data_IF_244135307029
#
_entry.id   IF_244135307029
#
_cell.length_a   1.000
_cell.length_b   1.000
_cell.length_c   1.000
_cell.angle_alpha   90.00
_cell.angle_beta   90.00
_cell.angle_gamma   90.00
#
_symmetry.space_group_name_H-M   'P 1'
#
loop_
_entity.id
_entity.type
_entity.pdbx_description
1 polymer ?
#
# COMPACT_ATOMS: atom_id res chain seq x y z
N UNK A 1 35.72 -18.30 -14.91
CA UNK A 1 34.32 -17.17 -14.63
C UNK A 1 34.21 -17.01 -13.54
N UNK A 2 34.26 -15.54 -13.34
CA UNK A 2 34.12 -14.73 -11.75
C UNK A 2 32.27 -14.34 -11.53
N UNK A 3 32.16 -14.85 -11.06
CA UNK A 3 30.52 -14.51 -10.24
C UNK A 3 30.28 -14.13 -8.84
N UNK A 4 29.15 -13.67 -8.62
CA UNK A 4 28.81 -13.04 -7.16
C UNK A 4 28.25 -14.09 -6.85
N UNK A 5 29.43 -14.15 -5.30
CA UNK A 5 29.03 -14.82 -3.77
C UNK A 5 27.72 -14.69 -3.33
N UNK A 6 28.08 -13.42 -2.60
CA UNK A 6 27.18 -12.63 -2.25
C UNK A 6 26.38 -11.41 -2.99
N UNK A 7 25.39 -10.62 -2.18
CA UNK A 7 25.43 -9.16 -2.57
C UNK A 7 24.73 -9.05 -1.38
N UNK A 8 25.14 -8.70 -0.61
CA UNK A 8 24.69 -8.39 1.19
C UNK A 8 24.25 -7.00 0.91
N UNK A 9 22.99 -6.50 1.78
CA UNK A 9 22.42 -5.59 2.16
C UNK A 9 23.52 -4.69 3.16
N UNK A 10 23.58 -3.76 3.06
CA UNK A 10 23.90 -2.42 3.73
C UNK A 10 23.23 -2.01 4.31
N UNK A 11 22.80 -1.86 5.84
CA UNK A 11 22.11 -1.49 6.73
C UNK A 11 21.89 0.33 6.33
N UNK A 12 21.08 1.45 6.06
CA UNK A 12 21.27 2.93 5.93
C UNK A 12 22.20 3.53 7.76
N UNK A 13 21.62 2.24 8.54
CA UNK A 13 21.67 2.91 10.24
C UNK A 13 23.29 2.83 10.34
N UNK A 14 24.59 2.25 9.44
CA UNK A 14 25.59 2.20 9.58
C UNK A 14 26.25 2.84 8.59
N UNK A 15 25.53 3.94 8.10
CA UNK A 15 26.09 4.39 7.23
C UNK A 15 26.96 5.93 7.92
N UNK A 16 28.48 5.96 7.74
CA UNK A 16 28.70 7.19 8.65
C UNK A 16 29.05 8.31 7.93
N UNK A 17 29.65 7.92 6.98
CA UNK A 17 29.25 9.45 5.55
C UNK A 17 29.64 9.03 4.37
N UNK A 18 29.27 10.04 3.21
CA UNK A 18 29.60 9.63 2.06
C UNK A 18 31.30 10.43 1.67
N UNK A 19 32.08 9.38 0.72
CA UNK A 19 32.73 9.73 0.31
C UNK A 19 33.38 10.40 -1.16
N UNK A 20 33.67 11.45 -1.03
CA UNK A 20 33.80 12.37 -2.01
C UNK A 20 35.04 12.14 -3.04
N UNK A 21 35.41 12.82 -4.21
CA UNK A 21 36.67 13.29 -5.09
C UNK A 21 36.99 14.52 -4.59
N UNK A 22 38.15 15.16 -5.04
CA UNK A 22 38.47 16.50 -5.17
C UNK A 22 37.45 17.33 -6.08
N UNK A 23 37.14 16.86 -6.72
CA UNK A 23 35.81 17.10 -8.16
C UNK A 23 34.26 16.83 -7.29
N UNK A 24 34.13 16.75 -6.15
CA UNK A 24 32.83 16.50 -5.20
C UNK A 24 32.18 15.49 -6.34
N UNK A 25 33.03 14.19 -7.01
CA UNK A 25 32.35 13.11 -7.40
C UNK A 25 31.98 12.10 -6.35
N UNK A 26 30.98 11.54 -6.03
CA UNK A 26 30.71 10.35 -4.97
C UNK A 26 31.92 9.18 -5.53
N UNK A 27 32.90 9.04 -4.25
CA UNK A 27 33.34 7.59 -4.73
C UNK A 27 33.35 6.34 -3.88
N UNK A 28 32.80 6.85 -2.83
CA UNK A 28 32.46 5.86 -1.87
C UNK A 28 31.53 6.01 -0.78
N UNK A 29 31.18 4.93 0.36
CA UNK A 29 30.57 5.15 1.47
C UNK A 29 31.83 4.62 2.58
N UNK A 30 31.79 5.24 3.82
CA UNK A 30 31.97 4.93 5.26
C UNK A 30 31.16 3.98 6.08
N UNK A 31 31.47 3.45 6.14
CA UNK A 31 30.30 2.74 7.52
C UNK A 31 30.61 2.26 8.77
N UNK A 32 29.75 2.19 10.02
CA UNK A 32 30.23 2.07 11.25
C UNK A 32 29.16 0.82 11.52
N UNK A 33 29.23 -0.22 11.44
CA UNK A 33 28.03 -1.47 11.27
C UNK A 33 28.84 -1.51 13.00
N UNK A 34 27.77 -2.34 14.13
CA UNK A 34 27.68 -3.20 15.36
C UNK A 34 28.45 -4.53 14.94
N UNK A 35 28.67 -5.17 15.76
CA UNK A 35 28.80 -4.61 17.40
C UNK A 35 30.47 -3.50 17.31
N UNK A 36 31.05 -3.54 16.44
CA UNK A 36 32.50 -3.25 16.86
C UNK A 36 32.62 -1.85 16.60
N UNK A 37 31.49 -1.41 15.51
CA UNK A 37 31.46 0.24 15.23
C UNK A 37 32.87 0.57 14.83
N UNK A 38 33.33 -0.51 13.93
CA UNK A 38 34.75 -0.08 13.37
C UNK A 38 33.98 1.05 11.66
N UNK A 39 34.85 2.06 11.61
CA UNK A 39 34.67 2.52 10.25
C UNK A 39 35.69 1.38 8.90
N UNK A 40 34.68 1.44 8.27
CA UNK A 40 34.64 0.51 7.09
C UNK A 40 34.74 1.29 5.61
N UNK A 41 35.44 1.63 4.77
CA UNK A 41 34.98 2.15 3.16
C UNK A 41 34.91 1.07 2.05
N UNK A 42 33.99 1.59 1.50
CA UNK A 42 33.05 0.79 0.60
C UNK A 42 33.39 1.83 -0.52
N UNK A 43 34.31 1.47 -1.79
CA UNK A 43 33.96 1.85 -2.81
C UNK A 43 32.87 1.74 -3.58
N UNK A 44 32.38 2.76 -4.67
CA UNK A 44 31.38 2.58 -5.20
C UNK A 44 31.69 2.02 -6.22
N UNK A 45 32.41 1.52 -6.92
CA UNK A 45 32.74 0.34 -7.66
C UNK A 45 32.82 -1.43 -7.04
N UNK A 46 32.89 -1.28 -5.49
CA UNK A 46 32.38 -2.58 -5.36
C UNK A 46 30.83 -2.57 -4.66
N UNK A 47 30.24 -1.64 -5.28
CA UNK A 47 28.82 -1.26 -4.24
C UNK A 47 27.37 -1.23 -5.43
N UNK A 48 26.49 -1.91 -5.22
CA UNK A 48 25.54 -1.49 -5.78
C UNK A 48 24.55 -0.48 -5.13
N UNK A 49 24.44 0.75 -5.36
CA UNK A 49 23.83 2.09 -5.24
C UNK A 49 22.23 2.22 -5.51
N UNK A 50 21.26 1.85 -4.74
CA UNK A 50 20.36 2.19 -5.20
C UNK A 50 19.77 3.20 -3.95
N UNK A 51 19.10 4.23 -5.02
CA UNK A 51 18.81 5.28 -4.31
C UNK A 51 17.23 5.65 -5.39
N UNK A 52 16.44 6.34 -4.62
CA UNK A 52 15.21 6.45 -4.89
C UNK A 52 15.43 8.41 -5.60
N UNK A 53 14.47 8.99 -5.48
CA UNK A 53 14.50 10.13 -6.31
C UNK A 53 15.49 11.29 -5.67
N UNK A 54 16.32 11.78 -6.51
CA UNK A 54 17.63 12.46 -5.84
C UNK A 54 17.54 13.58 -6.69
N UNK A 55 18.05 14.73 -5.28
CA UNK A 55 17.67 16.03 -5.46
C UNK A 55 19.40 16.58 -5.53
N UNK A 56 19.98 17.60 -6.70
CA UNK A 56 21.13 18.03 -6.53
C UNK A 56 22.56 16.98 -6.14
N UNK A 57 22.29 15.96 -6.25
CA UNK A 57 23.42 15.20 -6.61
C UNK A 57 23.62 14.58 -5.25
N UNK A 58 22.23 14.48 -4.37
CA UNK A 58 22.42 13.51 -2.87
C UNK A 58 22.18 12.29 -3.09
N UNK A 59 23.43 11.12 -2.79
CA UNK A 59 23.46 10.21 -2.71
C UNK A 59 22.54 9.34 -1.84
N UNK A 60 22.19 10.06 -1.13
CA UNK A 60 20.71 9.28 -0.06
C UNK A 60 19.22 9.37 -0.62
N UNK A 61 19.33 9.86 -1.64
CA UNK A 61 17.64 9.79 -2.44
C UNK A 61 16.96 10.62 -1.35
N UNK A 62 14.93 10.23 -1.35
CA UNK A 62 14.69 10.26 -0.30
C UNK A 62 13.15 9.31 -0.49
N UNK A 63 13.35 9.16 1.11
CA UNK A 63 11.79 8.18 1.76
C UNK A 63 10.75 8.73 1.15
N UNK A 64 9.78 7.96 0.29
CA UNK A 64 8.18 7.76 0.15
C UNK A 64 7.29 8.43 1.58
N UNK A 65 8.10 8.12 2.39
CA UNK A 65 7.35 8.05 3.95
C UNK A 65 7.64 9.24 4.05
N UNK A 66 8.29 10.32 3.79
CA UNK A 66 8.62 11.94 4.08
C UNK A 66 7.55 12.33 4.61
N UNK A 67 6.94 12.67 2.85
CA UNK A 67 5.05 12.98 3.33
C UNK A 67 4.15 12.71 4.31
N UNK A 68 4.10 11.36 4.39
CA UNK A 68 3.21 10.54 5.54
C UNK A 68 4.13 11.15 7.01
N UNK A 69 4.94 11.29 7.34
CA UNK A 69 5.81 11.76 8.75
C UNK A 69 4.56 12.65 9.77
N UNK A 70 4.09 13.56 8.72
CA UNK A 70 3.40 14.88 9.52
C UNK A 70 2.07 13.75 10.00
N UNK A 71 1.66 13.31 9.29
CA UNK A 71 -0.21 12.65 9.22
C UNK A 71 0.21 11.37 10.41
N UNK A 72 1.22 10.61 10.22
CA UNK A 72 2.14 9.50 11.43
C UNK A 72 2.04 10.31 13.34
N UNK A 73 2.37 11.29 12.89
CA UNK A 73 2.87 12.01 13.90
C UNK A 73 1.35 12.27 14.85
N UNK A 74 0.78 13.53 14.34
CA UNK A 74 -0.56 13.43 15.22
C UNK A 74 -1.59 12.57 15.56
N UNK A 75 -1.53 11.30 14.53
CA UNK A 75 -2.42 9.94 14.49
C UNK A 75 -1.60 9.50 15.91
N UNK A 76 -0.80 9.26 16.14
CA UNK A 76 0.19 8.75 17.39
C UNK A 76 -0.17 9.22 18.34
N UNK A 77 -0.11 10.83 18.35
CA UNK A 77 -0.80 11.47 19.60
C UNK A 77 -2.30 11.57 19.96
N UNK A 78 -3.06 11.07 18.91
CA UNK A 78 -4.18 11.16 19.53
C UNK A 78 -4.94 9.85 19.93
N UNK A 79 -4.30 8.63 19.13
CA UNK A 79 -3.96 7.54 20.06
C UNK A 79 -3.51 7.40 21.59
N UNK A 80 -2.78 7.99 21.99
CA UNK A 80 -2.04 8.16 22.79
C UNK A 80 -2.85 8.99 24.16
N UNK A 81 -3.58 9.52 23.53
CA UNK A 81 -4.92 10.35 24.46
C UNK A 81 -5.89 9.56 24.55
N UNK A 82 -6.55 9.01 23.51
CA UNK A 82 -7.35 7.95 22.97
C UNK A 82 -7.54 6.75 24.53
N UNK A 83 -5.88 6.41 24.70
CA UNK A 83 -5.57 5.65 25.31
C UNK A 83 -5.77 5.74 26.78
N UNK A 84 -5.11 7.06 27.39
CA UNK A 84 -5.05 7.95 28.20
C UNK A 84 -6.49 7.93 28.80
N UNK A 85 -7.45 8.73 27.89
CA UNK A 85 -9.06 9.10 28.04
C UNK A 85 -9.44 7.66 28.57
N UNK A 86 -9.36 6.64 27.65
CA UNK A 86 -10.51 5.48 27.95
C UNK A 86 -10.02 4.82 29.34
N UNK A 87 -8.53 4.80 30.03
CA UNK A 87 -7.98 3.86 30.86
C UNK A 87 -8.69 5.04 32.09
N UNK A 88 -8.78 6.58 32.09
CA UNK A 88 -9.64 7.62 32.97
C UNK A 88 -11.07 7.50 32.93
N UNK A 89 -11.85 6.83 31.78
CA UNK A 89 -12.87 6.75 31.90
C UNK A 89 -13.55 5.36 32.65
N UNK A 90 -13.00 4.52 32.34
CA UNK A 90 -13.06 3.12 32.89
C UNK A 90 -12.41 3.12 34.53
N UNK A 91 -11.33 3.57 34.46
CA UNK A 91 -10.93 3.80 35.72
C UNK A 91 -11.73 4.88 37.00
N UNK A 92 -12.16 6.04 36.35
CA UNK A 92 -12.63 7.30 37.23
C UNK A 92 -11.50 8.42 37.72
N UNK A 93 -11.83 8.81 37.70
CA UNK A 93 -10.94 10.19 38.67
C UNK A 93 -11.41 9.53 40.27
N UNK A 94 -10.35 9.28 40.51
CA UNK A 94 -10.30 9.09 42.26
C UNK A 94 -10.83 10.45 42.83
N UNK A 95 -11.43 10.82 43.52
CA UNK A 95 -12.06 11.79 44.57
C UNK A 95 -12.26 11.45 45.87
N UNK A 96 -11.59 12.23 46.49
CA UNK A 96 -11.72 12.34 47.94
C UNK A 96 -12.28 13.39 48.82
N UNK A 97 -13.67 13.61 49.23
CA UNK A 97 -14.16 14.46 50.04
C UNK A 97 -14.69 14.51 51.65
N UNK A 98 -13.90 15.62 51.92
CA UNK A 98 -13.51 15.71 53.62
C UNK A 98 -15.36 15.82 54.36
N UNK A 99 -15.18 14.96 55.78
CA UNK A 99 -16.45 15.82 56.05
C UNK A 99 -16.86 17.40 56.43
N UNK A 100 -18.33 17.63 56.53
CA UNK A 100 -18.26 19.12 56.63
C UNK A 100 -17.92 19.54 57.77
N UNK A 101 -17.28 20.92 57.97
CA UNK A 101 -16.26 21.59 58.80
C UNK A 101 -15.06 21.02 59.33
N UNK A 102 -14.52 20.08 58.29
CA UNK A 102 -13.16 20.16 58.14
C UNK A 102 -12.31 20.74 56.98
N UNK A 103 -11.22 21.64 57.24
CA UNK A 103 -10.57 22.44 56.45
C UNK A 103 -9.46 21.93 56.38
N UNK A 104 -8.87 20.81 55.57
CA UNK A 104 -7.75 20.29 55.06
C UNK A 104 -6.59 21.23 54.58
N UNK A 105 -6.90 22.65 54.20
CA UNK A 105 -6.32 23.48 54.06
C UNK A 105 -5.95 24.36 54.63
N UNK A 106 -5.70 24.71 56.53
CA UNK A 106 -5.56 25.41 57.00
C UNK A 106 -3.80 24.79 57.92
N UNK A 107 -3.25 25.67 57.47
CA UNK A 107 -2.17 25.47 57.53
C UNK A 107 -1.41 25.16 59.32
N UNK A 108 -2.56 26.08 59.85
CA UNK A 108 -2.05 26.21 61.20
C UNK A 108 -2.59 25.01 62.30
N UNK A 109 -3.78 24.00 61.23
CA UNK A 109 -3.99 22.48 61.81
C UNK A 109 -3.00 21.32 61.22
N UNK A 110 -2.08 20.93 62.49
CA UNK A 110 -1.32 19.27 61.90
C UNK A 110 -2.27 18.40 61.14
N UNK A 111 -3.49 18.66 62.04
CA UNK A 111 -4.10 17.37 61.91
C UNK A 111 -5.10 16.75 60.49
N UNK A 112 -5.42 18.28 60.20
CA UNK A 112 -5.43 18.96 58.47
C UNK A 112 -4.78 18.40 58.05
N UNK A 113 -3.44 18.89 58.05
CA UNK A 113 -2.48 18.90 57.59
C UNK A 113 -1.72 17.35 56.66
N UNK A 114 -1.97 16.24 58.35
CA UNK A 114 -1.60 14.86 57.80
C UNK A 114 -3.11 14.02 57.10
N UNK A 115 -4.18 14.81 57.33
CA UNK A 115 -5.69 14.13 56.79
C UNK A 115 -5.64 14.46 55.02
N UNK A 116 -4.76 15.56 54.80
CA UNK A 116 -4.65 16.55 53.56
C UNK A 116 -3.39 15.55 52.84
N UNK A 117 -2.48 15.43 53.66
CA UNK A 117 -1.12 14.07 53.24
C UNK A 117 -1.97 13.24 52.83
N UNK A 118 -2.41 12.37 53.70
CA UNK A 118 -3.22 11.09 53.44
C UNK A 118 -4.57 10.95 52.69
N UNK A 119 -4.77 11.69 52.15
CA UNK A 119 -6.26 11.49 51.04
C UNK A 119 -5.10 11.73 50.16
N UNK A 120 -3.88 12.70 49.82
CA UNK A 120 -3.27 12.62 48.31
C UNK A 120 -2.73 11.29 47.65
N UNK A 121 -1.91 10.91 49.16
CA UNK A 121 -1.45 9.09 49.02
C UNK A 121 -2.72 8.24 48.79
N UNK A 122 -3.87 8.70 48.84
CA UNK A 122 -4.73 7.39 48.54
C UNK A 122 -5.44 7.92 47.01
N UNK A 123 -5.29 9.07 47.03
CA UNK A 123 -6.40 9.09 45.48
C UNK A 123 -4.63 8.82 44.59
N UNK A 124 -3.20 9.20 45.08
CA UNK A 124 -2.36 8.66 44.19
C UNK A 124 -2.07 7.21 43.68
N UNK A 125 -2.46 6.21 44.91
CA UNK A 125 -2.03 4.85 45.01
C UNK A 125 -3.26 4.15 44.73
N UNK A 126 -4.32 4.41 44.17
CA UNK A 126 -5.72 4.08 43.84
C UNK A 126 -5.40 3.14 42.80
N UNK A 127 -5.32 1.90 42.87
CA UNK A 127 -5.51 1.14 41.54
C UNK A 127 -6.21 0.25 41.93
N UNK A 128 -6.98 -0.35 40.28
CA UNK A 128 -7.85 -0.87 40.29
C UNK A 128 -7.67 -2.45 39.92
N UNK A 129 -6.87 -3.35 40.74
CA UNK A 129 -6.80 -4.70 40.82
C UNK A 129 -7.65 -5.21 41.74
N UNK A 130 -7.49 -6.69 41.73
CA UNK A 130 -8.83 -7.89 42.09
C UNK A 130 -8.28 -8.04 43.61
N UNK A 131 -7.50 -6.86 44.38
CA UNK A 131 -6.92 -7.63 45.97
C UNK A 131 -7.08 -5.93 46.47
N UNK A 132 -7.63 -4.63 45.33
CA UNK A 132 -7.75 -3.25 45.97
C UNK A 132 -8.96 -3.01 46.87
N UNK A 133 -8.83 -2.96 48.25
CA UNK A 133 -9.55 -2.63 49.39
C UNK A 133 -9.26 -1.11 49.70
N UNK A 134 -10.29 -0.14 50.14
CA UNK A 134 -9.91 0.83 50.37
C UNK A 134 -10.44 1.36 52.05
N UNK A 135 -10.00 1.70 52.94
CA UNK A 135 -10.60 1.78 53.86
C UNK A 135 -10.67 3.27 54.25
N UNK A 136 -11.39 4.24 54.83
CA UNK A 136 -11.63 5.37 54.68
C UNK A 136 -11.97 5.71 56.40
N UNK A 137 -11.77 6.94 56.92
CA UNK A 137 -12.10 7.37 58.47
C UNK A 137 -13.35 7.93 58.29
N UNK A 138 -14.18 8.21 59.27
CA UNK A 138 -15.08 8.38 59.30
C UNK A 138 -15.68 9.78 59.13
N UNK A 139 -16.87 9.61 57.97
CA UNK A 139 -17.33 10.71 57.13
C UNK A 139 -16.62 11.40 56.33
N UNK A 140 -15.01 10.64 55.60
CA UNK A 140 -14.76 11.12 54.24
C UNK A 140 -15.69 10.45 53.67
N UNK A 141 -16.22 10.66 51.95
CA UNK A 141 -16.40 10.08 51.14
C UNK A 141 -15.13 10.01 50.24
N UNK A 142 -15.02 8.46 49.11
CA UNK A 142 -14.41 8.45 48.23
C UNK A 142 -15.31 8.18 46.55
N UNK A 143 -14.90 8.62 46.20
CA UNK A 143 -15.98 8.43 44.45
C UNK A 143 -14.97 8.26 43.56
N UNK A 144 -14.91 7.23 42.49
CA UNK A 144 -14.29 6.91 41.21
C UNK A 144 -15.40 8.31 39.81
N UNK A 145 -14.73 9.68 39.67
CA UNK A 145 -15.69 10.47 38.83
C UNK A 145 -15.33 10.01 37.92
N UNK A 146 -16.21 9.47 36.99
CA UNK A 146 -16.00 9.06 35.62
C UNK A 146 -17.07 10.09 34.61
N UNK A 147 -16.11 11.18 34.03
CA UNK A 147 -16.67 12.37 33.14
C UNK A 147 -17.71 11.67 32.65
N UNK A 148 -18.42 11.04 32.68
CA UNK A 148 -19.90 10.53 31.96
C UNK A 148 -20.45 11.14 30.70
N UNK A 149 -19.82 11.81 30.12
CA UNK A 149 -20.15 12.31 28.81
C UNK A 149 -20.14 11.84 27.75
N UNK A 150 -20.86 11.80 26.64
CA UNK A 150 -20.30 10.98 25.33
C UNK A 150 -19.29 12.30 25.07
N UNK A 151 -18.06 11.62 24.18
CA UNK A 151 -16.99 12.32 23.70
C UNK A 151 -17.77 12.86 22.29
N UNK A 152 -17.12 14.47 22.84
CA UNK A 152 -17.65 15.71 21.86
C UNK A 152 -17.04 15.09 20.35
N UNK A 153 -15.79 13.88 20.41
CA UNK A 153 -14.56 14.08 19.43
C UNK A 153 -14.90 13.00 18.90
N UNK A 154 -15.07 12.16 17.85
CA UNK A 154 -14.90 10.99 17.55
C UNK A 154 -13.64 10.54 17.08
N UNK A 155 -12.44 9.96 18.05
CA UNK A 155 -10.91 9.61 17.64
C UNK A 155 -10.84 8.80 16.39
N UNK A 156 -11.82 7.79 16.20
CA UNK A 156 -11.67 7.00 15.38
C UNK A 156 -12.11 7.72 13.78
N UNK A 157 -13.25 8.76 13.60
CA UNK A 157 -12.88 9.06 12.44
C UNK A 157 -11.54 10.00 11.87
N UNK A 158 -11.45 10.90 13.48
CA UNK A 158 -9.62 11.33 13.11
C UNK A 158 -8.72 10.05 12.51
N UNK A 159 -8.21 9.47 13.59
CA UNK A 159 -7.18 7.98 13.34
C UNK A 159 -7.74 7.80 11.60
N UNK A 160 -8.84 7.39 11.28
CA UNK A 160 -9.43 7.03 9.91
C UNK A 160 -8.81 8.18 9.10
N UNK A 161 -8.81 8.81 9.34
CA UNK A 161 -8.26 10.10 8.46
C UNK A 161 -7.20 10.34 8.27
N UNK A 162 -6.20 10.38 8.87
CA UNK A 162 -4.69 10.14 9.36
C UNK A 162 -4.36 9.03 8.35
N UNK A 163 -4.97 7.67 8.59
CA UNK A 163 -4.74 6.28 7.49
C UNK A 163 -4.38 6.78 6.25
N UNK A 164 -5.79 7.26 5.67
CA UNK A 164 -6.48 7.70 4.50
C UNK A 164 -5.39 8.40 3.81
N UNK A 165 -4.41 9.97 4.95
CA UNK A 165 -3.48 10.30 4.13
C UNK A 165 -2.39 10.01 4.22
N UNK A 166 -1.97 8.84 4.81
CA UNK A 166 -0.77 8.09 4.76
C UNK A 166 -0.58 7.05 3.89
N UNK A 167 -1.98 6.70 3.64
CA UNK A 167 -2.27 5.50 2.50
C UNK A 167 -2.53 5.96 0.97
N UNK A 168 -2.54 7.51 0.77
CA UNK A 168 -2.34 8.24 -0.39
C UNK A 168 -1.17 8.33 -0.39
N UNK A 169 -0.01 9.26 0.29
CA UNK A 169 1.56 8.87 0.38
C UNK A 169 1.79 8.38 -0.63
N UNK A 170 1.71 6.83 -0.80
CA UNK A 170 2.05 5.55 -1.46
C UNK A 170 1.28 5.34 -2.29
N UNK A 171 -0.17 6.34 -2.86
CA UNK A 171 -1.20 5.67 -3.33
C UNK A 171 -1.78 4.11 -3.38
N UNK A 172 -1.69 4.24 -1.83
CA UNK A 172 -2.44 2.63 -1.21
C UNK A 172 -3.68 2.82 -0.70
N UNK A 173 -4.03 3.92 -0.92
CA UNK A 173 -5.71 4.37 -0.28
C UNK A 173 -6.71 3.73 -0.80
N UNK A 174 -6.37 2.98 -1.93
CA UNK A 174 -7.85 2.11 -2.59
C UNK A 174 -7.54 0.90 -1.11
N UNK A 175 -6.69 0.28 -1.16
CA UNK A 175 -7.21 -0.73 0.04
C UNK A 175 -7.66 -0.41 1.26
N UNK A 176 -8.12 0.91 1.56
CA UNK A 176 -8.85 1.17 2.55
C UNK A 176 -10.49 1.40 2.08
N UNK A 177 -11.20 1.50 0.87
CA UNK A 177 -12.05 1.80 0.05
C UNK A 177 -12.70 0.42 0.70
N UNK A 178 -12.48 -0.84 0.80
CA UNK A 178 -12.63 -2.11 0.64
C UNK A 178 -13.47 -1.95 2.23
N UNK A 179 -13.23 -0.89 3.28
CA UNK A 179 -13.78 -0.93 4.23
C UNK A 179 -15.10 -0.20 4.64
N UNK A 180 -15.09 0.68 3.45
CA UNK A 180 -16.35 1.67 3.58
C UNK A 180 -17.53 0.59 1.97
N UNK A 181 -18.43 0.79 2.81
CA UNK A 181 -19.45 0.13 1.88
C UNK A 181 -19.77 0.84 0.50
N UNK A 182 -19.50 1.74 0.27
CA UNK A 182 -19.74 2.14 -0.76
C UNK A 182 -18.47 2.82 -1.86
N UNK A 183 -17.55 1.75 -2.28
CA UNK A 183 -16.75 1.63 -3.35
C UNK A 183 -17.13 1.53 -4.71
N UNK A 184 -17.26 2.21 -5.40
CA UNK A 184 -17.39 2.23 -7.12
C UNK A 184 -16.11 0.77 -7.45
N UNK A 185 -16.16 -0.33 -8.04
CA UNK A 185 -15.24 -1.04 -8.36
C UNK A 185 -14.16 -0.45 -9.91
N UNK A 186 -14.90 -0.01 -9.95
CA UNK A 186 -14.44 0.87 -11.35
C UNK A 186 -13.29 1.78 -10.86
N UNK A 187 -13.35 2.79 -9.50
CA UNK A 187 -12.04 3.60 -8.76
C UNK A 187 -11.39 2.53 -7.88
N UNK A 188 -11.50 1.50 -7.78
CA UNK A 188 -10.81 0.11 -8.01
C UNK A 188 -9.80 0.35 -8.14
N UNK A 189 -10.24 -0.14 -9.33
CA UNK A 189 -9.14 -0.75 -10.42
C UNK A 189 -8.38 0.24 -10.92
N UNK A 190 -9.30 1.40 -11.07
CA UNK A 190 -8.24 2.70 -11.49
C UNK A 190 -6.71 3.41 -10.90
N UNK A 191 -7.21 2.98 -9.50
CA UNK A 191 -6.63 3.24 -8.19
C UNK A 191 -5.04 2.39 -7.96
N UNK A 192 -5.84 0.69 -8.59
CA UNK A 192 -4.96 -0.28 -8.37
C UNK A 192 -3.96 -0.25 -9.51
N UNK A 193 -4.27 0.39 -10.99
CA UNK A 193 -3.44 0.36 -11.53
C UNK A 193 -2.17 1.85 -11.36
N UNK A 194 -2.79 2.67 -10.77
CA UNK A 194 -1.63 3.75 -10.45
C UNK A 194 -0.63 3.35 -9.37
N UNK A 195 -1.12 2.20 -8.60
CA UNK A 195 -0.22 1.60 -7.29
C UNK A 195 0.76 1.05 -8.10
N UNK A 196 0.01 0.36 -9.62
CA UNK A 196 1.15 -0.62 -10.30
C UNK A 196 2.25 0.57 -10.87
N UNK A 197 1.60 0.89 -11.43
CA UNK A 197 2.75 2.12 -12.35
C UNK A 197 3.84 2.47 -11.23
N UNK A 198 3.27 3.42 -10.05
CA UNK A 198 4.07 3.56 -9.03
C UNK A 198 5.07 2.29 -8.73
N UNK A 199 4.63 1.54 -8.35
CA UNK A 199 5.72 -0.09 -8.23
C UNK A 199 6.55 0.09 -9.37
N UNK A 200 5.93 -0.50 -10.39
CA UNK A 200 7.10 -0.25 -11.92
C UNK A 200 8.02 0.98 -11.90
N UNK A 201 7.60 1.89 -11.56
CA UNK A 201 8.86 3.08 -11.02
C UNK A 201 9.83 2.53 -10.38
N UNK A 202 9.73 2.19 -9.29
CA UNK A 202 10.60 1.53 -8.80
C UNK A 202 11.52 1.00 -8.96
N UNK A 203 10.77 -0.38 -9.44
CA UNK A 203 11.62 -2.02 -9.85
C UNK A 203 12.23 -1.23 -11.23
N UNK A 204 11.60 -0.26 -12.38
CA UNK A 204 12.68 0.63 -12.82
C UNK A 204 14.02 1.14 -12.44
N UNK A 205 14.24 1.55 -11.34
CA UNK A 205 15.10 2.01 -10.41
C UNK A 205 15.98 0.94 -10.10
N UNK A 206 15.53 0.05 -9.62
CA UNK A 206 16.27 -1.26 -9.23
C UNK A 206 17.22 -1.98 -10.45
N UNK A 207 15.82 -2.01 -11.71
CA UNK A 207 16.82 -2.78 -12.97
C UNK A 207 17.85 -1.77 -13.29
N UNK A 208 17.43 -0.58 -13.60
CA UNK A 208 18.62 1.14 -13.82
C UNK A 208 20.21 0.44 -12.91
N UNK A 209 19.92 0.29 -11.63
CA UNK A 209 21.02 0.04 -11.18
C UNK A 209 21.83 -1.24 -11.18
N UNK A 210 21.12 -1.72 -11.29
CA UNK A 210 21.29 -3.43 -11.95
C UNK A 210 22.51 -3.29 -13.42
N UNK A 211 21.75 -2.65 -14.32
CA UNK A 211 21.88 -2.34 -15.96
C UNK A 211 23.25 -1.48 -16.01
N UNK A 212 23.22 -0.20 -14.85
CA UNK A 212 24.32 0.51 -15.33
C UNK A 212 25.62 0.10 -14.10
N UNK A 213 25.45 -0.45 -13.46
CA UNK A 213 26.75 -0.54 -12.27
C UNK A 213 26.65 -2.35 -11.71
N UNK A 214 25.76 -3.05 -11.95
CA UNK A 214 26.50 -4.86 -11.43
C UNK A 214 26.39 -5.39 -12.81
N UNK A 215 25.72 -5.31 -13.78
CA UNK A 215 25.71 -6.01 -15.12
C UNK A 215 27.20 -5.98 -15.73
N UNK A 216 27.65 -4.59 -16.58
CA UNK A 216 28.66 -3.99 -16.93
C UNK A 216 30.06 -4.37 -16.47
N UNK A 217 29.90 -4.35 -14.87
CA UNK A 217 31.31 -4.99 -13.76
C UNK A 217 31.48 -6.34 -14.59
N UNK A 218 30.16 -7.26 -14.04
CA UNK A 218 30.54 -8.68 -14.30
C UNK A 218 30.52 -9.18 -15.84
N UNK A 219 30.59 -8.56 -16.92
CA UNK A 219 30.98 -8.76 -17.76
C UNK A 219 32.29 -8.02 -18.19
N UNK A 220 32.72 -7.11 -17.84
CA UNK A 220 33.86 -6.77 -18.06
C UNK A 220 34.94 -7.48 -17.47
N UNK A 221 34.53 -8.16 -15.89
CA UNK A 221 35.66 -8.90 -15.51
C UNK A 221 35.88 -10.37 -16.03
N UNK A 222 34.63 -10.39 -16.80
CA UNK A 222 34.96 -12.33 -17.40
C UNK A 222 34.84 -12.02 -18.66
N UNK A 223 35.60 -10.76 -19.38
CA UNK A 223 35.74 -10.59 -21.02
C UNK A 223 36.30 -11.53 -21.85
N UNK A 224 36.97 -12.15 -21.58
CA UNK A 224 37.51 -13.64 -21.69
C UNK A 224 36.34 -14.43 -22.56
N UNK A 225 35.47 -14.51 -21.75
CA UNK A 225 34.39 -15.61 -21.91
C UNK A 225 33.25 -15.05 -22.86
N UNK A 226 33.30 -13.29 -22.62
CA UNK A 226 32.43 -12.77 -23.49
C UNK A 226 32.78 -12.12 -24.52
N UNK A 227 34.02 -12.26 -25.50
CA UNK A 227 34.29 -12.12 -26.73
C UNK A 227 33.08 -11.51 -27.70
N UNK A 228 32.95 -10.68 -28.09
CA UNK A 228 32.25 -10.47 -29.15
C UNK A 228 31.00 -9.67 -28.70
N UNK A 229 30.74 -9.52 -27.49
CA UNK A 229 29.53 -8.83 -26.94
C UNK A 229 29.84 -7.09 -27.15
N UNK A 230 29.03 -7.00 -28.21
CA UNK A 230 28.75 -4.97 -28.54
C UNK A 230 27.64 -4.42 -27.46
N UNK A 231 27.14 -4.97 -26.82
CA UNK A 231 25.94 -4.65 -25.93
C UNK A 231 25.62 -5.64 -25.05
N UNK A 232 25.36 -4.39 -23.63
CA UNK A 232 25.45 -5.24 -22.32
C UNK A 232 23.60 -6.06 -22.21
N UNK A 233 23.80 -7.50 -21.98
CA UNK A 233 22.19 -7.69 -21.47
C UNK A 233 21.55 -6.80 -20.59
N UNK A 234 20.47 -6.78 -20.53
CA UNK A 234 19.74 -5.95 -19.61
C UNK A 234 18.65 -6.69 -18.68
N UNK A 235 18.90 -6.38 -17.52
CA UNK A 235 17.83 -6.76 -16.64
C UNK A 235 16.15 -6.11 -17.02
N UNK A 236 15.19 -6.65 -17.02
CA UNK A 236 13.95 -5.90 -17.05
C UNK A 236 13.18 -6.10 -15.86
N UNK A 237 12.24 -6.00 -15.12
CA UNK A 237 11.38 -6.66 -14.18
C UNK A 237 9.85 -6.79 -15.03
N UNK A 238 8.84 -8.06 -14.68
CA UNK A 238 7.70 -8.64 -15.45
C UNK A 238 7.02 -7.48 -14.95
N UNK A 239 5.31 -7.55 -15.48
CA UNK A 239 4.45 -6.65 -15.16
C UNK A 239 3.65 -6.80 -13.47
N UNK A 240 3.47 -6.22 -13.31
CA UNK A 240 3.46 -6.37 -11.61
C UNK A 240 1.73 -6.48 -11.68
N UNK A 241 0.85 -5.55 -12.59
CA UNK A 241 -0.42 -5.96 -12.82
C UNK A 241 -0.69 -7.12 -13.32
N UNK A 242 -1.72 -8.46 -13.10
CA UNK A 242 -2.09 -9.52 -14.01
C UNK A 242 -3.07 -9.07 -14.54
N UNK A 243 -2.58 -9.50 -16.23
CA UNK A 243 -3.41 -9.61 -17.30
C UNK A 243 -4.85 -9.89 -17.13
N UNK A 244 -5.46 -8.64 -17.42
CA UNK A 244 -6.84 -9.44 -17.38
C UNK A 244 -7.19 -10.14 -18.70
N UNK A 245 -7.24 -11.67 -18.39
CA UNK A 245 -7.50 -12.42 -19.54
C UNK A 245 -8.83 -12.33 -20.48
N UNK A 246 -9.67 -11.80 -19.85
CA UNK A 246 -10.68 -11.37 -20.80
C UNK A 246 -10.54 -10.11 -21.65
N UNK A 247 -10.15 -9.46 -20.99
CA UNK A 247 -9.67 -8.28 -22.02
C UNK A 247 -8.56 -8.69 -23.14
N UNK A 248 -7.48 -9.11 -23.08
CA UNK A 248 -6.77 -9.43 -23.49
C UNK A 248 -7.39 -10.63 -24.17
N UNK A 249 -8.43 -11.49 -24.09
CA UNK A 249 -9.29 -12.29 -25.15
C UNK A 249 -9.58 -11.69 -26.31
N UNK A 250 -10.76 -10.47 -25.81
CA UNK A 250 -11.67 -9.63 -26.13
C UNK A 250 -10.72 -9.02 -27.04
N UNK A 251 -9.20 -8.29 -27.47
CA UNK A 251 -8.53 -7.56 -27.84
C UNK A 251 -7.75 -8.47 -28.85
N UNK A 252 -7.13 -9.73 -28.46
CA UNK A 252 -6.92 -10.22 -29.70
C UNK A 252 -7.73 -10.93 -30.78
N UNK A 253 -9.43 -11.51 -30.29
CA UNK A 253 -10.41 -11.79 -31.12
C UNK A 253 -11.06 -10.56 -32.17
N UNK A 254 -10.68 -9.45 -31.55
CA UNK A 254 -10.76 -8.22 -32.28
C UNK A 254 -9.95 -7.87 -33.49
N UNK A 255 -8.62 -8.27 -32.72
CA UNK A 255 -7.41 -7.90 -33.62
C UNK A 255 -7.73 -8.98 -34.96
N UNK A 256 -7.86 -10.20 -34.61
CA UNK A 256 -7.57 -11.27 -35.62
C UNK A 256 -8.69 -11.13 -36.58
N UNK A 257 -9.76 -10.89 -35.77
CA UNK A 257 -10.94 -11.20 -36.75
C UNK A 257 -10.81 -9.81 -37.91
N UNK A 258 -10.06 -8.52 -37.57
CA UNK A 258 -9.75 -7.72 -38.77
C UNK A 258 -9.12 -7.86 -39.32
N UNK A 259 -8.09 -8.87 -39.09
CA UNK A 259 -6.48 -9.07 -39.93
C UNK A 259 -5.48 -8.50 -39.91
N UNK A 260 -6.19 -7.54 -38.57
CA UNK A 260 -4.62 -6.80 -38.02
C UNK A 260 -3.25 -7.66 -37.88
N UNK A 261 -4.12 -8.61 -37.51
CA UNK A 261 -3.16 -9.43 -36.63
C UNK A 261 -3.71 -10.97 -37.03
N UNK A 262 -2.10 -11.56 -37.09
CA UNK A 262 -2.15 -12.68 -37.34
C UNK A 262 -1.49 -13.59 -36.46
N UNK A 263 -2.21 -14.82 -36.38
CA UNK A 263 -2.32 -15.51 -35.13
C UNK A 263 -0.63 -16.84 -35.51
N UNK A 264 0.19 -16.58 -34.69
CA UNK A 264 1.90 -16.71 -35.08
C UNK A 264 2.17 -18.05 -33.08
N UNK A 265 3.33 -18.03 -33.78
CA UNK A 265 4.24 -19.30 -32.42
C UNK A 265 4.41 -18.12 -31.38
N UNK A 266 4.44 -16.97 -31.55
CA UNK A 266 5.03 -15.63 -30.67
C UNK A 266 3.74 -15.26 -29.97
N UNK A 267 2.67 -15.16 -30.73
CA UNK A 267 1.69 -14.75 -29.64
C UNK A 267 1.09 -15.88 -28.65
N UNK A 268 1.20 -17.15 -29.87
CA UNK A 268 0.78 -18.22 -28.99
C UNK A 268 1.65 -18.18 -27.34
N UNK A 269 2.63 -18.27 -27.33
CA UNK A 269 3.77 -17.98 -26.77
C UNK A 269 3.67 -17.03 -25.56
N UNK A 270 3.57 -15.82 -26.31
CA UNK A 270 2.80 -15.10 -25.12
C UNK A 270 1.95 -14.92 -24.22
N UNK A 271 0.41 -15.49 -24.92
CA UNK A 271 -0.53 -15.91 -24.35
C UNK A 271 -0.57 -16.85 -23.52
N UNK A 272 -0.10 -18.16 -23.40
CA UNK A 272 0.74 -19.26 -22.36
C UNK A 272 1.43 -18.22 -21.49
N UNK A 273 2.48 -17.75 -21.79
CA UNK A 273 3.30 -16.79 -20.50
C UNK A 273 2.19 -16.43 -19.81
N UNK A 274 1.19 -15.16 -20.45
CA UNK A 274 -0.05 -14.51 -19.48
C UNK A 274 -0.89 -15.06 -18.92
N UNK A 275 -1.15 -16.57 -19.47
CA UNK A 275 -2.30 -17.53 -18.85
C UNK A 275 -1.61 -18.33 -17.48
N UNK A 276 -0.38 -17.80 -17.53
CA UNK A 276 0.72 -18.83 -16.61
C UNK A 276 0.35 -20.94 -17.10
N UNK A 277 0.16 -21.06 -18.54
CA UNK A 277 0.06 -22.08 -19.07
C UNK A 277 1.74 -22.85 -19.04
N UNK A 278 1.68 -23.85 -19.20
CA UNK A 278 2.99 -25.08 -19.80
C UNK A 278 3.29 -24.45 -21.31
N UNK A 279 4.98 -24.11 -20.99
CA UNK A 279 5.20 -23.68 -22.63
C UNK A 279 4.88 -25.16 -23.60
N UNK A 280 4.74 -24.52 -24.71
CA UNK A 280 4.42 -25.05 -25.95
C UNK A 280 5.41 -26.74 -26.21
N UNK A 281 5.28 -27.69 -26.19
CA UNK A 281 6.04 -28.95 -26.23
C UNK A 281 6.27 -28.87 -27.73
N UNK A 282 7.55 -29.10 -28.43
CA UNK A 282 8.04 -29.19 -30.01
C UNK A 282 7.36 -29.93 -30.55
N UNK A 283 6.95 -31.17 -30.09
CA UNK A 283 6.29 -32.23 -30.43
C UNK A 283 4.60 -31.81 -30.76
N UNK A 284 3.88 -31.33 -30.11
CA UNK A 284 2.53 -31.14 -30.41
C UNK A 284 1.87 -30.58 -31.93
N UNK A 285 1.98 -32.38 -32.50
CA UNK A 285 1.08 -31.96 -34.12
C UNK A 285 -0.03 -31.43 -33.53
N UNK A 286 -0.69 -29.97 -33.98
CA UNK A 286 -1.73 -29.58 -33.99
C UNK A 286 -2.96 -30.64 -34.50
N UNK A 287 -3.69 -31.29 -33.37
CA UNK A 287 -4.87 -31.59 -34.23
C UNK A 287 -6.01 -30.90 -34.78
N UNK A 288 -5.80 -30.26 -35.69
CA UNK A 288 -6.51 -29.59 -36.71
C UNK A 288 -7.29 -30.68 -37.28
N UNK A 289 -8.71 -30.48 -36.28
CA UNK A 289 -9.73 -30.76 -36.75
C UNK A 289 -9.84 -30.25 -38.55
N UNK A 290 -9.98 -31.07 -39.23
CA UNK A 290 -9.90 -30.96 -41.03
C UNK A 290 -11.86 -30.79 -41.10
N UNK A 291 -13.09 -30.68 -40.07
CA UNK A 291 -13.89 -30.55 -40.04
C UNK A 291 -14.24 -29.27 -39.99
N UNK A 292 -13.75 -28.74 -38.86
CA UNK A 292 -13.77 -27.01 -38.41
C UNK A 292 -13.38 -26.45 -39.41
N UNK A 293 -12.36 -26.59 -40.62
CA UNK A 293 -12.34 -25.42 -41.66
C UNK A 293 -13.21 -25.62 -42.42
N UNK A 294 -14.10 -26.24 -42.88
CA UNK A 294 -15.39 -26.36 -43.82
C UNK A 294 -16.68 -25.62 -42.87
N UNK A 295 -16.34 -25.84 -41.32
CA UNK A 295 -17.44 -24.99 -41.00
C UNK A 295 -17.34 -23.40 -41.18
N UNK A 296 -16.04 -22.89 -40.49
CA UNK A 296 -15.52 -21.20 -40.54
C UNK A 296 -15.88 -20.79 -42.20
N UNK A 297 -15.20 -21.80 -43.41
CA UNK A 297 -15.74 -21.23 -44.65
C UNK A 297 -17.08 -21.35 -45.16
N UNK A 298 -17.59 -22.36 -44.69
CA UNK A 298 -19.72 -22.22 -44.88
C UNK A 298 -20.30 -21.00 -44.22
N UNK A 299 -19.92 -20.86 -43.13
CA UNK A 299 -20.35 -19.85 -42.13
C UNK A 299 -20.46 -18.00 -42.75
N UNK A 300 -18.82 -18.13 -43.27
CA UNK A 300 -18.29 -16.91 -43.77
C UNK A 300 -19.51 -16.78 -45.58
N UNK A 301 -19.77 -17.51 -45.61
CA UNK A 301 -20.38 -17.63 -46.95
C UNK A 301 -22.00 -17.67 -47.13
N UNK A 302 -22.61 -17.97 -45.84
CA UNK A 302 -24.12 -17.81 -45.93
C UNK A 302 -24.78 -16.27 -45.28
N UNK A 303 -23.90 -15.41 -44.75
CA UNK A 303 -24.10 -14.12 -44.34
C UNK A 303 -24.39 -12.99 -45.61
N UNK A 304 -24.40 -13.69 -47.29
CA UNK A 304 -24.30 -12.37 -48.68
C UNK A 304 -25.30 -13.21 -49.04
N UNK A 305 -26.63 -13.60 -48.60
CA UNK A 305 -27.76 -13.10 -49.13
C UNK A 305 -28.87 -13.84 -48.97
N UNK A 306 -29.72 -13.20 -47.90
CA UNK A 306 -31.25 -13.26 -47.93
C UNK A 306 -31.98 -11.40 -47.47
N UNK A 307 -31.95 -10.98 -48.46
CA UNK A 307 -33.07 -9.83 -48.66
C UNK A 307 -34.16 -10.63 -49.32
N UNK A 308 -35.05 -11.24 -48.18
CA UNK A 308 -36.53 -11.33 -48.49
C UNK A 308 -37.64 -10.25 -48.49
N UNK A 309 -38.38 -9.57 -48.99
CA UNK A 309 -39.16 -9.01 -48.85
C UNK A 309 -40.74 -9.25 -48.82
N UNK A 310 -41.51 -9.45 -47.22
CA UNK A 310 -42.18 -9.49 -47.26
C UNK A 310 -42.92 -9.86 -45.67
N UNK A 311 -43.05 -9.09 -44.87
CA UNK A 311 -44.16 -8.84 -44.03
C UNK A 311 -44.15 -7.49 -43.15
N UNK A 312 -44.70 -6.61 -44.03
CA UNK A 312 -45.09 -5.59 -42.83
C UNK A 312 -46.67 -6.10 -42.69
N UNK A 313 -46.79 -5.89 -41.01
CA UNK A 313 -48.17 -6.25 -40.65
C UNK A 313 -48.10 -6.51 -38.91
N UNK A 314 -48.23 -5.50 -38.42
CA UNK A 314 -48.83 -5.71 -37.01
C UNK A 314 -47.84 -4.98 -35.93
N UNK A 315 -47.71 -3.53 -36.11
CA UNK A 315 -46.96 -3.18 -34.87
C UNK A 315 -48.06 -1.74 -34.74
N UNK A 316 -48.83 -2.01 -34.08
CA UNK A 316 -50.22 -0.96 -33.34
C UNK A 316 -50.57 -1.76 -32.06
N UNK A 317 -50.29 -0.90 -30.90
CA UNK A 317 -50.52 -1.17 -29.74
C UNK A 317 -49.66 -1.56 -28.47
N UNK A 318 -48.73 -0.31 -28.60
CA UNK A 318 -48.22 -0.14 -27.15
C UNK A 318 -47.97 1.08 -26.70
N UNK A 319 -48.79 1.93 -27.02
CA UNK A 319 -48.47 3.15 -26.94
C UNK A 319 -49.67 3.81 -25.75
N UNK A 320 -50.15 3.26 -24.80
CA UNK A 320 -50.77 3.36 -23.56
C UNK A 320 -50.42 3.35 -22.45
N UNK A 321 -49.00 2.15 -22.28
CA UNK A 321 -48.45 2.27 -20.94
C UNK A 321 -47.19 2.89 -20.60
N UNK A 322 -47.08 4.37 -21.60
CA UNK A 322 -46.04 5.25 -21.43
C UNK A 322 -46.36 6.31 -21.08
N UNK A 323 -47.60 6.51 -20.99
CA UNK A 323 -48.48 7.85 -20.57
C UNK A 323 -48.79 7.84 -19.16
N UNK A 324 -48.75 6.28 -18.64
CA UNK A 324 -49.65 6.50 -17.23
C UNK A 324 -48.43 6.68 -16.28
N UNK A 325 -47.11 6.51 -16.78
CA UNK A 325 -46.04 6.26 -15.81
C UNK A 325 -45.47 7.59 -15.47
N UNK A 326 -45.89 8.61 -16.46
CA UNK A 326 -45.45 10.38 -16.17
C UNK A 326 -46.31 10.97 -15.44
N UNK A 327 -47.93 10.60 -15.17
CA UNK A 327 -48.40 11.70 -14.47
C UNK A 327 -48.43 10.66 -12.90
N UNK A 328 -47.19 9.97 -12.45
CA UNK A 328 -47.32 9.61 -10.97
C UNK A 328 -46.06 9.95 -10.23
N UNK A 329 -45.27 11.11 -11.22
CA UNK A 329 -43.73 11.77 -10.60
C UNK A 329 -44.09 13.17 -10.62
N UNK A 330 -45.53 13.59 -10.92
CA UNK A 330 -45.07 14.77 -10.72
C UNK A 330 -45.97 15.33 -9.69
N UNK A 331 -46.28 15.18 -8.51
CA UNK A 331 -46.82 15.67 -7.61
C UNK A 331 -46.67 15.28 -6.28
N UNK A 332 -45.69 16.11 -5.97
CA UNK A 332 -45.25 16.31 -4.10
C UNK A 332 -44.27 16.47 -4.13
#
# INVERSE_FOLDING_TARGET
>A
MIGWRKLPIRSQDSLYQWEYDDEDNLIGMTQMPPPNFGLYTIPLEKAIHFRTRSRKGNPEGRSILRNAYRSWYFKKGIQEFEGIGIERDLAGIPMVTPPEGVDLYNPDDPEGSRMLTWAYSLVKNVRQDKSAGIVLPPGFKFELVSTGGSRQIDTNEIITRYDSRIAMTTLADFILLGHEHTGSFALSDDKTELFAVAIGSYLDIICEAFNNQAIPRLIDLNGEHFKGITDYPKMVHGDIEKIDMNKLAQYIQTMVGTGVLIPDDELETYVREAANLPPKVADDERFIDPDREEQQTNDLGSQGNNVHPEDNQDVAEDDGKVQEAKKRLGRS
#
